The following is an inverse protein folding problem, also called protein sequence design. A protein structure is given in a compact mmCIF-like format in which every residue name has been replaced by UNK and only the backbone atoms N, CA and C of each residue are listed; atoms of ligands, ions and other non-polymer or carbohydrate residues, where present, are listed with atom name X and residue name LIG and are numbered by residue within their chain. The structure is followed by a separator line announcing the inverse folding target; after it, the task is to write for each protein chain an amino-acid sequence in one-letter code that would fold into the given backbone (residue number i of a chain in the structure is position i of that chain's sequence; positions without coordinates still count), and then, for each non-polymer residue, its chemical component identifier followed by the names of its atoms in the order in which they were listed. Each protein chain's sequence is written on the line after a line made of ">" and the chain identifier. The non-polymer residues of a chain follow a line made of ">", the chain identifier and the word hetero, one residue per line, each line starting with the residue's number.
data_IF_157120075342
#
_entry.id   IF_157120075342
#
_cell.length_a   1.000
_cell.length_b   1.000
_cell.length_c   1.000
_cell.angle_alpha   90.00
_cell.angle_beta   90.00
_cell.angle_gamma   90.00
#
_symmetry.space_group_name_H-M   'P 1'
#
loop_
_entity.id
_entity.type
_entity.pdbx_description
1 polymer ?
#
# COMPACT_ATOMS: atom_id res chain seq x y z
N UNK A 1 68.71 0.06 6.90
CA UNK A 1 67.55 0.15 7.58
C UNK A 1 66.16 0.63 6.73
N UNK A 2 65.20 -0.12 6.81
CA UNK A 2 64.15 0.22 6.02
C UNK A 2 62.83 -0.02 6.85
N UNK A 3 62.04 0.83 7.39
CA UNK A 3 61.33 0.98 8.70
C UNK A 3 59.51 0.63 7.48
N UNK A 4 59.63 -0.67 7.50
CA UNK A 4 58.29 -0.98 7.75
C UNK A 4 56.85 -0.09 8.40
N UNK A 5 56.40 0.54 7.77
CA UNK A 5 54.77 1.08 8.41
C UNK A 5 53.92 0.41 8.32
N UNK A 6 53.03 0.62 9.46
CA UNK A 6 52.16 -0.25 9.44
C UNK A 6 50.88 -0.21 7.95
N UNK A 7 50.47 -1.42 7.66
CA UNK A 7 49.52 -1.58 7.01
C UNK A 7 48.32 -0.25 7.24
N UNK A 8 47.40 0.18 6.08
CA UNK A 8 46.53 1.30 6.50
C UNK A 8 45.17 0.28 6.84
N UNK A 9 45.06 0.85 7.94
CA UNK A 9 43.66 0.13 8.56
C UNK A 9 42.54 -0.14 7.67
N UNK A 10 42.16 -1.55 7.28
CA UNK A 10 40.67 -1.29 6.29
C UNK A 10 39.30 -0.90 7.27
N UNK A 11 39.22 0.23 6.60
CA UNK A 11 37.98 0.62 6.93
C UNK A 11 37.29 0.34 6.35
N UNK A 12 36.67 -0.85 7.53
CA UNK A 12 35.24 -1.16 7.19
C UNK A 12 34.13 -0.39 6.98
N UNK A 13 34.10 0.10 5.52
CA UNK A 13 32.83 1.06 5.28
C UNK A 13 31.62 -0.03 5.77
N UNK A 14 30.54 0.98 6.14
CA UNK A 14 29.48 -0.21 6.93
C UNK A 14 28.48 -0.36 6.06
N UNK A 15 27.90 -1.51 6.03
CA UNK A 15 27.61 -2.54 4.84
C UNK A 15 26.10 -1.66 4.25
N UNK A 16 26.04 -1.08 3.56
CA UNK A 16 24.89 0.00 2.89
C UNK A 16 23.73 -0.75 3.66
N UNK A 17 22.32 -0.33 3.94
CA UNK A 17 21.10 -1.04 4.65
C UNK A 17 20.75 -1.68 3.38
N UNK A 18 19.75 -2.88 3.73
CA UNK A 18 19.24 -3.18 2.74
C UNK A 18 17.76 -2.66 2.16
N UNK A 19 17.33 -2.25 0.85
CA UNK A 19 16.64 -1.44 0.70
C UNK A 19 15.46 -2.18 0.43
N UNK A 20 14.04 -1.80 1.21
CA UNK A 20 13.10 -2.58 1.15
C UNK A 20 11.46 -1.47 0.83
N UNK A 21 10.79 -1.82 -0.24
CA UNK A 21 9.93 -0.91 -0.99
C UNK A 21 8.35 -1.52 -0.58
N UNK A 22 7.98 -0.27 -0.32
CA UNK A 22 6.23 -0.44 -0.43
C UNK A 22 5.80 0.31 -1.53
N UNK A 23 5.37 -0.54 -2.44
CA UNK A 23 4.22 0.09 -3.92
C UNK A 23 2.98 0.52 -3.53
N UNK A 24 2.85 1.57 -3.30
CA UNK A 24 0.82 2.10 -1.88
C UNK A 24 -0.10 2.51 -3.70
N UNK A 25 -1.05 2.01 -3.78
CA UNK A 25 -1.78 2.18 -4.84
C UNK A 25 -2.37 3.81 -3.88
N UNK A 26 -3.19 4.10 -4.78
CA UNK A 26 -3.92 5.43 -4.61
C UNK A 26 -5.03 5.32 -4.33
N UNK A 27 -5.86 5.00 -5.92
CA UNK A 27 -7.47 5.46 -5.84
C UNK A 27 -7.63 4.47 -4.83
N UNK A 28 -9.34 4.90 -4.06
CA UNK A 28 -9.40 3.90 -2.88
C UNK A 28 -8.82 2.99 -1.88
N UNK A 29 -7.54 2.92 -2.21
CA UNK A 29 -6.66 2.67 -0.99
C UNK A 29 -6.05 4.32 -0.23
N UNK A 30 -5.49 5.21 -0.56
CA UNK A 30 -5.21 6.19 0.08
C UNK A 30 -6.27 6.75 0.31
N UNK A 31 -7.03 7.52 -0.80
CA UNK A 31 -7.87 8.75 -1.23
C UNK A 31 -8.94 7.75 -2.09
N UNK A 32 -10.22 8.75 -1.76
CA UNK A 32 -11.25 9.15 -2.76
C UNK A 32 -11.52 9.98 -3.63
N UNK A 33 -11.38 9.38 -4.78
CA UNK A 33 -11.82 10.16 -6.04
C UNK A 33 -12.87 10.77 -5.98
N UNK A 34 -13.10 11.62 -6.62
CA UNK A 34 -14.14 12.69 -7.04
C UNK A 34 -14.11 13.26 -8.45
N UNK A 35 -14.80 12.96 -9.20
CA UNK A 35 -14.79 13.19 -10.41
C UNK A 35 -15.76 14.06 -10.94
N UNK A 36 -15.45 15.22 -12.21
CA UNK A 36 -16.31 16.35 -12.69
C UNK A 36 -17.43 15.54 -13.35
N UNK A 37 -18.77 15.68 -13.15
CA UNK A 37 -19.85 15.38 -13.91
C UNK A 37 -19.79 15.97 -15.21
N UNK A 38 -19.24 15.49 -16.40
CA UNK A 38 -19.46 15.49 -17.56
C UNK A 38 -20.99 15.40 -17.89
N UNK A 39 -21.71 16.45 -18.65
CA UNK A 39 -23.41 15.99 -18.45
C UNK A 39 -23.17 14.94 -20.24
N UNK A 40 -23.42 14.50 -20.41
CA UNK A 40 -23.83 13.68 -22.02
C UNK A 40 -23.24 12.02 -21.75
N UNK A 41 -22.93 11.44 -20.72
CA UNK A 41 -21.89 9.89 -20.86
C UNK A 41 -23.62 8.77 -19.36
N UNK A 42 -23.54 8.46 -20.53
CA UNK A 42 -24.84 7.28 -19.96
C UNK A 42 -24.89 6.56 -19.00
N UNK A 43 -25.97 6.68 -18.20
CA UNK A 43 -26.84 5.85 -17.13
C UNK A 43 -26.24 4.93 -15.90
N UNK A 44 -25.26 5.04 -15.52
CA UNK A 44 -24.28 4.19 -14.53
C UNK A 44 -23.95 5.08 -13.63
N UNK A 45 -24.20 6.49 -13.35
CA UNK A 45 -23.50 7.08 -12.68
C UNK A 45 -24.20 8.03 -11.53
N UNK A 46 -25.92 7.40 -11.20
CA UNK A 46 -26.65 8.39 -10.66
C UNK A 46 -26.37 7.82 -8.75
N UNK A 47 -25.70 8.41 -8.68
CA UNK A 47 -25.02 8.49 -7.31
C UNK A 47 -24.59 9.47 -6.49
N UNK A 48 -24.23 10.54 -7.05
CA UNK A 48 -23.50 11.92 -6.36
C UNK A 48 -24.32 12.80 -6.85
N UNK A 49 -25.56 13.43 -6.02
CA UNK A 49 -25.89 14.50 -5.85
C UNK A 49 -25.32 15.32 -5.99
N UNK A 50 -26.15 16.63 -7.00
CA UNK A 50 -26.01 17.89 -7.91
C UNK A 50 -26.49 18.97 -6.62
N UNK A 51 -25.52 19.12 -5.79
CA UNK A 51 -25.35 20.20 -4.79
C UNK A 51 -23.90 20.76 -5.14
N UNK A 52 -24.26 21.90 -4.82
CA UNK A 52 -23.00 22.97 -4.97
C UNK A 52 -22.01 22.67 -3.98
N UNK A 53 -20.37 22.73 -4.35
CA UNK A 53 -19.12 22.05 -3.40
C UNK A 53 -19.55 23.37 -2.66
N UNK A 54 -19.42 22.61 -1.16
CA UNK A 54 -19.24 23.93 -0.47
C UNK A 54 -17.74 24.11 -0.28
N UNK A 55 -17.51 24.89 0.40
CA UNK A 55 -15.76 26.03 0.37
C UNK A 55 -14.77 24.76 0.34
N UNK A 56 -13.85 24.42 0.16
CA UNK A 56 -13.02 22.96 0.66
C UNK A 56 -12.54 22.75 2.07
N UNK A 57 -13.00 23.83 3.41
CA UNK A 57 -12.21 24.03 4.22
C UNK A 57 -13.42 23.02 5.29
N UNK A 58 -14.80 22.86 4.83
CA UNK A 58 -15.12 22.12 5.28
C UNK A 58 -15.51 20.57 5.97
N UNK A 59 -14.99 20.07 4.67
CA UNK A 59 -15.32 18.51 4.91
C UNK A 59 -14.12 17.81 4.21
N UNK A 60 -12.89 17.99 4.25
CA UNK A 60 -11.14 17.24 3.99
C UNK A 60 -11.12 17.18 2.69
N UNK A 61 -12.35 17.68 1.55
CA UNK A 61 -11.84 17.41 0.24
C UNK A 61 -10.29 18.18 -0.02
N UNK A 62 -9.75 17.83 -0.95
CA UNK A 62 -8.48 18.49 -1.52
C UNK A 62 -8.75 18.37 -2.94
N UNK A 63 -8.65 19.84 -3.49
CA UNK A 63 -8.25 20.35 -5.08
C UNK A 63 -7.44 19.40 -5.84
N UNK A 64 -7.63 19.37 -6.82
CA UNK A 64 -6.59 18.12 -7.31
C UNK A 64 -6.42 19.21 -8.97
N UNK A 65 -5.33 19.68 -9.51
CA UNK A 65 -5.29 19.84 -10.97
C UNK A 65 -4.03 19.68 -11.87
N UNK A 66 -4.15 18.72 -12.80
CA UNK A 66 -3.53 18.30 -13.63
C UNK A 66 -4.15 17.85 -14.91
N UNK A 67 -2.82 17.77 -15.77
CA UNK A 67 -3.41 17.93 -17.53
C UNK A 67 -4.02 16.42 -17.78
N UNK A 68 -5.38 16.97 -18.13
CA UNK A 68 -6.24 16.07 -18.52
C UNK A 68 -6.88 15.24 -17.41
N UNK A 69 -7.05 16.19 -16.21
CA UNK A 69 -7.58 15.47 -14.94
C UNK A 69 -9.07 15.52 -15.07
N UNK A 70 -9.96 14.44 -14.69
CA UNK A 70 -10.93 14.12 -14.89
C UNK A 70 -11.47 14.37 -13.14
N UNK A 71 -10.86 13.73 -12.16
CA UNK A 71 -10.65 13.95 -10.89
C UNK A 71 -10.38 15.44 -10.24
N UNK A 72 -11.67 16.39 -9.63
CA UNK A 72 -11.19 17.56 -9.43
C UNK A 72 -10.92 17.61 -8.02
N UNK A 73 -11.44 16.64 -7.41
CA UNK A 73 -11.27 16.76 -5.89
C UNK A 73 -11.01 14.84 -5.00
N UNK A 74 -10.25 14.90 -4.32
CA UNK A 74 -10.09 13.78 -3.24
C UNK A 74 -10.16 14.02 -2.01
N UNK A 75 -10.81 12.71 -0.96
CA UNK A 75 -11.09 12.99 0.23
C UNK A 75 -9.83 11.99 0.76
N UNK A 76 -8.99 12.13 1.59
CA UNK A 76 -7.83 10.89 1.94
C UNK A 76 -9.29 10.14 2.86
N UNK A 77 -8.21 9.15 3.00
CA UNK A 77 -9.01 8.39 3.74
C UNK A 77 -8.58 8.17 5.58
N UNK A 78 -9.45 7.87 6.52
CA UNK A 78 -8.97 8.11 7.84
C UNK A 78 -7.78 7.64 8.00
N UNK A 79 -6.78 7.86 9.30
CA UNK A 79 -5.33 7.79 9.25
C UNK A 79 -4.24 7.48 8.41
N UNK A 80 -4.38 8.07 6.79
CA UNK A 80 -3.22 7.64 6.09
C UNK A 80 -2.28 8.67 6.22
N UNK A 81 -2.57 10.01 7.13
CA UNK A 81 -1.77 11.08 7.46
C UNK A 81 -0.87 10.59 8.53
N UNK A 82 -1.12 10.52 9.49
CA UNK A 82 -0.45 9.79 10.77
C UNK A 82 -0.01 8.22 10.32
N UNK A 83 -0.43 7.48 9.28
CA UNK A 83 0.25 6.55 9.02
C UNK A 83 1.39 6.80 8.11
N UNK A 84 1.25 7.73 6.82
CA UNK A 84 2.37 8.02 6.22
C UNK A 84 3.76 8.93 6.84
N UNK A 85 3.34 9.45 8.31
CA UNK A 85 4.02 10.34 8.74
C UNK A 85 4.82 9.13 9.75
N UNK A 86 4.19 8.57 10.23
CA UNK A 86 4.87 7.41 11.29
C UNK A 86 6.04 6.46 9.85
N UNK A 87 5.87 6.14 9.01
CA UNK A 87 6.49 5.34 7.95
C UNK A 87 7.60 6.63 7.15
N UNK A 88 7.23 7.28 6.50
CA UNK A 88 7.74 8.30 5.74
C UNK A 88 9.01 9.25 6.46
N UNK A 89 8.19 9.76 7.65
CA UNK A 89 8.94 11.03 8.31
C UNK A 89 9.64 10.63 9.66
N UNK A 90 9.20 9.71 10.27
CA UNK A 90 9.48 9.55 11.75
C UNK A 90 10.26 7.81 11.36
N UNK A 91 9.99 7.25 10.08
CA UNK A 91 11.11 6.59 9.35
C UNK A 91 10.86 5.30 10.56
N UNK A 92 9.56 4.89 11.43
CA UNK A 92 9.83 3.87 12.31
C UNK A 92 9.70 3.07 11.92
N UNK A 93 10.07 1.75 10.68
CA UNK A 93 9.63 0.76 10.21
C UNK A 93 11.19 0.30 9.66
N UNK A 94 12.45 1.51 9.86
CA UNK A 94 13.96 1.31 9.31
C UNK A 94 14.47 0.25 10.70
N UNK A 95 15.41 -0.36 10.17
CA UNK A 95 15.87 -1.44 11.38
C UNK A 95 17.56 -1.06 10.74
N UNK A 96 18.71 -1.60 11.48
CA UNK A 96 19.80 -1.07 11.33
C UNK A 96 20.20 -1.59 10.51
N UNK A 97 19.54 -2.76 9.71
CA UNK A 97 20.07 -3.26 8.76
C UNK A 97 18.78 -2.99 7.53
N UNK A 98 17.97 -2.60 6.91
CA UNK A 98 17.24 -2.38 6.48
C UNK A 98 16.50 -1.10 6.22
N UNK A 99 16.38 -0.44 4.98
CA UNK A 99 16.19 0.69 4.73
C UNK A 99 14.58 1.03 4.02
N UNK A 100 13.77 1.51 4.40
CA UNK A 100 12.58 1.34 3.94
C UNK A 100 12.44 2.54 3.04
N UNK A 101 11.28 2.16 1.96
CA UNK A 101 11.22 3.28 0.62
C UNK A 101 9.69 3.11 0.52
N UNK A 102 9.10 3.87 0.19
CA UNK A 102 7.48 4.18 -0.25
C UNK A 102 7.69 4.87 -1.55
N UNK A 103 6.94 4.60 -2.10
CA UNK A 103 6.37 4.74 -3.76
C UNK A 103 5.00 4.82 -3.96
N UNK A 104 4.43 5.91 -4.86
CA UNK A 104 3.12 5.79 -5.10
C UNK A 104 3.12 4.97 -6.35
N UNK A 105 1.75 3.81 -6.76
CA UNK A 105 1.60 3.27 -7.94
C UNK A 105 0.20 3.03 -8.19
N UNK A 106 -0.51 4.15 -9.33
CA UNK A 106 -1.85 3.79 -9.53
C UNK A 106 -1.94 3.37 -11.23
N UNK A 107 -3.23 3.22 -11.39
CA UNK A 107 -3.24 2.72 -13.00
C UNK A 107 -3.65 4.25 -13.61
N UNK A 108 -3.88 5.25 -13.33
CA UNK A 108 -4.13 7.06 -13.53
C UNK A 108 -2.82 6.97 -14.28
N UNK A 109 -2.64 8.41 -14.88
CA UNK A 109 -1.61 8.97 -15.41
C UNK A 109 -0.59 9.07 -14.55
N UNK A 110 0.81 9.27 -15.17
CA UNK A 110 1.90 10.16 -14.21
C UNK A 110 1.24 11.26 -13.41
N UNK A 111 0.92 12.14 -14.76
CA UNK A 111 0.42 13.64 -14.10
C UNK A 111 -0.76 13.77 -12.53
N UNK A 112 -1.65 12.52 -12.42
CA UNK A 112 -2.35 12.39 -11.69
C UNK A 112 -1.72 12.26 -10.56
N UNK A 113 -0.58 10.35 -10.61
CA UNK A 113 0.22 10.28 -9.32
C UNK A 113 0.98 11.48 -9.01
N UNK A 114 1.77 12.36 -9.51
CA UNK A 114 2.23 13.55 -9.39
C UNK A 114 1.14 14.54 -8.41
N UNK A 115 0.13 15.23 -8.92
CA UNK A 115 -1.06 15.77 -8.54
C UNK A 115 -1.07 15.31 -7.25
N UNK A 116 -1.61 13.79 -6.88
CA UNK A 116 -1.66 13.76 -5.39
C UNK A 116 -0.32 13.50 -4.32
N UNK A 117 0.71 13.41 -5.05
CA UNK A 117 1.65 13.51 -4.11
C UNK A 117 1.96 15.04 -3.92
N UNK A 118 2.15 15.87 -4.70
CA UNK A 118 2.70 17.51 -4.43
C UNK A 118 1.35 18.36 -3.64
N UNK A 119 0.34 18.02 -4.53
CA UNK A 119 -1.06 18.97 -4.19
C UNK A 119 -1.62 18.06 -2.74
N UNK A 120 -1.75 16.98 -2.62
CA UNK A 120 -2.55 16.52 -1.85
C UNK A 120 -1.60 15.42 -0.46
N UNK A 121 -0.83 14.53 -0.42
CA UNK A 121 -0.05 13.99 0.48
C UNK A 121 0.92 14.92 0.87
N UNK A 122 1.77 15.59 0.67
CA UNK A 122 2.69 16.40 1.19
C UNK A 122 2.45 17.73 2.06
N UNK A 123 1.48 18.16 1.34
CA UNK A 123 0.65 19.34 1.86
C UNK A 123 0.00 18.77 3.39
N UNK A 124 -0.60 17.48 2.97
CA UNK A 124 -1.53 16.87 4.25
C UNK A 124 0.04 16.77 5.66
N UNK A 125 0.82 15.87 4.93
CA UNK A 125 1.71 15.69 5.92
C UNK A 125 2.61 16.57 6.53
N UNK A 126 2.99 17.71 5.62
CA UNK A 126 3.30 18.81 6.36
C UNK A 126 2.28 19.99 7.31
N UNK A 127 1.42 20.23 7.28
CA UNK A 127 0.18 19.92 7.78
C UNK A 127 0.19 19.82 9.15
N UNK A 128 0.35 18.36 9.26
CA UNK A 128 0.22 17.87 10.54
C UNK A 128 1.68 17.24 11.16
N UNK A 129 2.47 17.88 10.78
CA UNK A 129 3.91 18.03 11.40
C UNK A 129 3.82 19.72 11.95
N UNK A 130 3.00 20.77 11.60
CA UNK A 130 3.49 21.91 11.43
C UNK A 130 4.50 22.74 10.82
N UNK A 131 4.91 21.59 10.08
CA UNK A 131 6.63 22.12 9.51
C UNK A 131 6.00 22.83 8.28
N UNK A 132 6.83 23.94 7.38
CA UNK A 132 6.76 24.42 6.26
C UNK A 132 6.74 23.27 4.73
N UNK A 133 5.65 23.50 3.84
CA UNK A 133 5.71 22.53 2.62
C UNK A 133 7.32 22.26 1.85
N UNK A 134 7.73 23.70 2.05
CA UNK A 134 9.20 24.02 1.25
C UNK A 134 9.74 22.75 1.41
N UNK A 135 10.15 22.32 2.88
CA UNK A 135 10.81 21.57 3.72
C UNK A 135 10.42 20.18 3.26
N UNK A 136 9.36 19.92 2.77
CA UNK A 136 8.93 18.46 2.08
C UNK A 136 9.48 18.47 0.77
N UNK A 137 9.51 18.94 -0.21
CA UNK A 137 9.40 19.58 -1.36
C UNK A 137 11.22 19.30 -1.80
N UNK A 138 12.08 19.60 -0.50
CA UNK A 138 13.24 19.49 -1.14
C UNK A 138 13.63 17.92 -0.19
N UNK A 139 13.14 17.32 0.78
CA UNK A 139 12.95 15.96 0.86
C UNK A 139 12.28 14.85 -0.27
N UNK A 140 13.21 14.04 -0.77
CA UNK A 140 12.81 13.26 -1.70
C UNK A 140 11.72 11.96 -0.56
N UNK A 141 10.50 12.86 -0.14
CA UNK A 141 9.83 12.26 1.09
C UNK A 141 9.39 10.92 0.42
N UNK A 142 8.95 10.55 -0.88
CA UNK A 142 8.22 9.18 -1.40
C UNK A 142 9.80 9.27 -2.24
N UNK A 143 9.97 7.89 -2.91
CA UNK A 143 11.00 7.30 -3.20
C UNK A 143 10.65 7.94 -4.76
N UNK A 144 9.48 7.19 -5.00
CA UNK A 144 9.50 7.10 -7.08
C UNK A 144 8.09 7.03 -6.82
N UNK A 145 7.23 7.45 -8.08
CA UNK A 145 5.71 7.87 -8.68
C UNK A 145 5.75 7.18 -9.41
N UNK A 146 5.19 6.37 -10.26
CA UNK A 146 4.40 5.24 -10.65
C UNK A 146 3.22 5.81 -11.59
N UNK A 147 2.94 6.06 -12.81
CA UNK A 147 1.73 6.10 -13.31
C UNK A 147 1.39 4.73 -14.42
N UNK A 148 0.10 4.60 -14.72
CA UNK A 148 -0.49 3.83 -15.41
C UNK A 148 0.00 3.47 -16.67
N UNK A 149 1.14 4.16 -17.29
CA UNK A 149 2.03 3.81 -18.10
C UNK A 149 2.98 2.67 -17.65
N UNK A 150 4.13 2.50 -16.74
CA UNK A 150 4.27 1.18 -16.08
C UNK A 150 3.31 -0.13 -15.95
N UNK A 151 1.93 0.10 -15.58
CA UNK A 151 1.58 -1.34 -15.28
C UNK A 151 1.28 -2.22 -16.88
N UNK A 152 1.24 -3.44 -16.61
CA UNK A 152 1.74 -4.37 -17.63
C UNK A 152 0.44 -5.06 -17.76
N UNK A 153 0.15 -5.65 -18.98
CA UNK A 153 -1.23 -6.41 -19.53
C UNK A 153 -0.76 -7.83 -18.89
N UNK A 154 -1.29 -8.12 -18.40
CA UNK A 154 -1.57 -9.85 -17.66
C UNK A 154 -2.95 -10.47 -18.00
N UNK A 155 -2.89 -11.75 -18.22
CA UNK A 155 -3.96 -13.02 -18.08
C UNK A 155 -4.30 -12.93 -16.79
N UNK A 156 -5.45 -12.60 -16.85
CA UNK A 156 -6.92 -12.96 -15.04
C UNK A 156 -7.55 -13.74 -15.13
N UNK A 157 -7.29 -14.25 -14.34
CA UNK A 157 -8.13 -15.76 -13.91
C UNK A 157 -9.73 -15.28 -12.65
N UNK A 158 -10.44 -14.58 -13.03
CA UNK A 158 -11.28 -14.65 -11.76
C UNK A 158 -11.97 -16.43 -11.68
N UNK A 159 -11.85 -16.62 -10.74
CA UNK A 159 -12.44 -17.70 -10.18
C UNK A 159 -14.06 -17.36 -9.56
N UNK A 160 -15.12 -16.77 -10.41
CA UNK A 160 -16.50 -16.17 -10.11
C UNK A 160 -16.93 -17.29 -8.95
N UNK A 161 -16.82 -17.12 -7.73
CA UNK A 161 -17.56 -18.43 -7.18
C UNK A 161 -19.17 -17.52 -6.81
N UNK A 162 -20.77 -18.46 -7.39
CA UNK A 162 -21.75 -18.17 -7.25
C UNK A 162 -21.89 -18.29 -6.01
N UNK A 163 -22.66 -16.93 -5.39
CA UNK A 163 -23.57 -17.50 -3.95
C UNK A 163 -24.80 -18.18 -4.93
N UNK A 164 -25.01 -19.86 -4.01
CA UNK A 164 -26.09 -20.44 -4.35
C UNK A 164 -27.51 -19.24 -3.86
N UNK A 165 -28.04 -19.40 -4.77
CA UNK A 165 -29.65 -18.12 -4.58
C UNK A 165 -30.31 -18.35 -3.42
N UNK A 166 -30.66 -17.13 -3.05
CA UNK A 166 -31.01 -17.31 -1.45
C UNK A 166 -32.68 -18.12 -1.12
N UNK A 167 -32.81 -19.24 -1.90
CA UNK A 167 -34.01 -20.00 -2.08
C UNK A 167 -33.92 -21.23 -1.66
N UNK A 168 -32.97 -21.87 -1.61
CA UNK A 168 -32.55 -23.42 -1.43
C UNK A 168 -31.34 -23.63 -0.10
N UNK A 169 -31.19 -23.61 1.04
CA UNK A 169 -31.09 -23.61 2.12
C UNK A 169 -31.46 -25.07 2.98
N UNK A 170 -30.57 -25.91 2.95
CA UNK A 170 -30.76 -26.71 3.84
C UNK A 170 -30.15 -26.93 4.84
N UNK A 171 -30.27 -26.75 6.12
CA UNK A 171 -29.16 -26.86 7.56
C UNK A 171 -28.18 -27.96 7.17
N UNK A 172 -26.72 -27.49 6.68
CA UNK A 172 -26.03 -28.23 7.05
C UNK A 172 -24.57 -27.43 6.39
N UNK A 173 -23.53 -26.83 7.35
CA UNK A 173 -22.46 -26.32 6.68
C UNK A 173 -21.92 -25.15 5.67
N UNK A 174 -21.86 -23.98 5.93
CA UNK A 174 -21.75 -22.94 5.21
C UNK A 174 -20.39 -22.92 4.21
N UNK A 175 -19.35 -23.87 4.89
CA UNK A 175 -18.15 -24.15 3.91
C UNK A 175 -18.34 -25.12 2.10
N UNK A 176 -19.42 -25.39 2.45
CA UNK A 176 -19.41 -27.26 1.61
C UNK A 176 -20.45 -26.79 0.50
N UNK A 177 -20.65 -25.67 0.03
CA UNK A 177 -21.85 -25.45 -0.64
C UNK A 177 -21.61 -24.74 -2.00
N UNK A 178 -20.43 -24.11 -1.88
CA UNK A 178 -19.39 -23.38 -2.96
C UNK A 178 -19.61 -24.02 -4.65
N UNK A 179 -20.14 -23.93 -5.15
CA UNK A 179 -19.98 -24.34 -6.83
C UNK A 179 -18.81 -23.49 -7.53
N UNK A 180 -17.74 -24.04 -8.24
CA UNK A 180 -16.69 -23.77 -8.85
C UNK A 180 -17.53 -22.96 -9.92
N UNK A 181 -17.19 -21.61 -10.24
CA UNK A 181 -18.25 -21.31 -11.63
C UNK A 181 -16.79 -20.87 -12.84
N UNK A 182 -17.35 -21.02 -14.13
CA UNK A 182 -16.55 -20.58 -14.95
C UNK A 182 -15.46 -19.88 -15.03
N UNK A 183 -13.92 -20.14 -15.20
CA UNK A 183 -13.06 -19.70 -14.60
C UNK A 183 -13.15 -18.38 -16.22
N UNK A 184 -13.66 -17.08 -16.68
CA UNK A 184 -13.01 -16.53 -17.48
C UNK A 184 -12.02 -15.95 -17.60
N UNK A 185 -10.88 -16.70 -18.27
CA UNK A 185 -9.92 -15.24 -18.63
C UNK A 185 -10.27 -13.99 -19.40
N UNK A 186 -9.61 -13.22 -18.82
CA UNK A 186 -9.45 -11.52 -19.59
C UNK A 186 -8.15 -11.17 -19.38
N UNK A 187 -7.86 -10.17 -20.04
CA UNK A 187 -6.38 -9.57 -20.18
C UNK A 187 -6.22 -7.98 -19.69
N UNK A 188 -6.14 -8.09 -18.16
CA UNK A 188 -6.27 -6.89 -17.64
C UNK A 188 -4.89 -6.14 -17.28
N UNK A 189 -5.12 -4.99 -16.84
CA UNK A 189 -3.77 -4.31 -16.87
C UNK A 189 -3.16 -3.89 -14.94
N UNK A 190 -2.31 -5.07 -14.91
CA UNK A 190 -2.07 -5.06 -13.82
C UNK A 190 -0.65 -4.12 -13.09
N UNK A 191 -0.44 -4.29 -12.05
CA UNK A 191 0.61 -3.30 -11.53
C UNK A 191 1.77 -4.87 -11.23
N UNK A 192 2.93 -4.32 -10.93
CA UNK A 192 3.82 -5.55 -10.72
C UNK A 192 4.92 -4.72 -9.65
N UNK A 193 5.73 -5.39 -8.73
CA UNK A 193 6.96 -4.95 -8.15
C UNK A 193 8.10 -4.94 -8.73
N UNK A 194 7.92 -5.93 -9.94
CA UNK A 194 9.44 -5.44 -10.72
C UNK A 194 9.71 -4.59 -11.53
N UNK A 195 8.79 -3.03 -11.04
CA UNK A 195 8.89 -1.73 -11.76
C UNK A 195 10.45 -1.04 -10.92
N UNK A 196 10.52 -1.99 -9.66
CA UNK A 196 11.72 -1.52 -8.87
C UNK A 196 12.79 -2.41 -9.05
N UNK A 197 13.85 -2.09 -9.07
CA UNK A 197 15.02 -2.64 -8.93
C UNK A 197 15.68 -3.88 -7.89
N UNK A 198 14.59 -4.05 -6.97
CA UNK A 198 14.64 -5.11 -5.75
C UNK A 198 13.69 -5.64 -5.59
N UNK A 199 13.08 -6.51 -6.30
CA UNK A 199 11.53 -6.98 -6.49
C UNK A 199 11.38 -8.18 -4.95
N UNK A 200 12.45 -8.44 -4.86
CA UNK A 200 12.55 -9.45 -3.56
C UNK A 200 12.57 -8.57 -2.61
N UNK A 201 12.35 -8.03 -2.27
CA UNK A 201 11.88 -7.14 -1.15
C UNK A 201 11.05 -5.64 -1.08
N UNK A 202 10.23 -6.01 -2.64
CA UNK A 202 9.01 -5.35 -2.43
C UNK A 202 7.81 -5.66 -2.29
N UNK A 203 6.79 -4.98 -1.59
CA UNK A 203 5.76 -5.08 -1.54
C UNK A 203 4.90 -4.32 -1.78
N UNK A 204 3.85 -4.90 -2.88
CA UNK A 204 2.56 -4.07 -3.17
C UNK A 204 1.39 -3.97 -2.05
N UNK A 205 0.41 -3.06 -2.24
CA UNK A 205 -0.33 -2.87 -1.59
C UNK A 205 -1.36 -1.99 -2.02
N UNK A 206 -2.35 -2.63 -2.63
CA UNK A 206 -3.76 -2.24 -3.71
C UNK A 206 -5.28 -2.71 -3.15
N UNK A 207 -5.96 -2.07 -3.42
CA UNK A 207 -7.64 -2.44 -2.92
C UNK A 207 -7.86 -3.41 -3.74
N UNK A 208 -7.38 -3.74 -5.35
CA UNK A 208 -8.44 -4.08 -6.23
C UNK A 208 -7.74 -5.06 -6.68
N UNK A 209 -7.93 -6.61 -6.19
CA UNK A 209 -7.61 -7.73 -6.19
C UNK A 209 -6.71 -8.38 -7.79
N UNK A 210 -7.56 -7.38 -9.13
CA UNK A 210 -7.06 -7.78 -10.52
C UNK A 210 -5.69 -6.79 -10.61
N UNK A 211 -5.42 -5.68 -9.61
CA UNK A 211 -4.05 -5.20 -9.77
C UNK A 211 -2.98 -6.05 -9.39
N UNK A 212 -2.93 -7.06 -8.72
CA UNK A 212 -1.86 -8.12 -8.31
C UNK A 212 -1.78 -9.35 -9.76
N UNK A 213 -0.29 -9.52 -9.64
CA UNK A 213 0.10 -10.79 -10.36
C UNK A 213 0.05 -11.92 -9.36
N UNK A 214 -0.70 -13.39 -9.94
CA UNK A 214 -1.23 -14.12 -9.18
C UNK A 214 -0.22 -15.21 -8.52
N UNK A 215 1.33 -14.86 -8.89
CA UNK A 215 2.61 -15.26 -8.35
C UNK A 215 3.03 -14.19 -7.04
N UNK A 216 2.94 -13.19 -7.58
CA UNK A 216 3.05 -12.00 -6.31
C UNK A 216 2.68 -11.79 -4.90
N UNK A 217 1.34 -12.04 -5.43
CA UNK A 217 0.08 -12.32 -4.26
C UNK A 217 0.54 -13.74 -3.45
N UNK A 218 0.45 -15.14 -4.33
CA UNK A 218 0.80 -16.29 -3.63
C UNK A 218 2.25 -16.82 -2.88
N UNK A 219 3.03 -15.47 -3.35
CA UNK A 219 4.50 -15.81 -2.34
C UNK A 219 4.49 -14.46 -1.67
N UNK A 220 3.84 -13.93 -1.06
CA UNK A 220 3.60 -12.76 -0.13
C UNK A 220 4.30 -11.48 -0.24
N UNK A 221 4.07 -10.88 -1.53
CA UNK A 221 4.70 -9.68 -2.16
C UNK A 221 3.14 -8.84 -2.43
N UNK A 222 2.10 -9.22 -2.29
CA UNK A 222 0.78 -8.01 -2.30
C UNK A 222 -0.06 -8.25 -1.15
N UNK A 223 -0.79 -7.25 -0.44
CA UNK A 223 -1.43 -6.87 0.34
C UNK A 223 -2.67 -6.38 -0.18
N UNK A 224 -3.82 -7.03 0.22
CA UNK A 224 -5.26 -6.56 -0.34
C UNK A 224 -5.98 -5.75 0.44
N UNK A 225 -5.65 -4.20 0.35
CA UNK A 225 -6.69 -3.48 1.61
C UNK A 225 -8.32 -3.51 1.44
N UNK A 226 -9.05 -3.21 2.40
CA UNK A 226 -10.46 -2.81 1.96
C UNK A 226 -10.71 -1.45 1.12
N UNK A 227 -11.09 -1.47 0.10
CA UNK A 227 -11.47 -0.22 -0.79
C UNK A 227 -12.04 1.23 0.22
N UNK A 228 -11.87 2.10 0.07
CA UNK A 228 -12.12 3.33 0.71
C UNK A 228 -13.49 4.10 0.21
N UNK A 229 -14.31 4.29 0.04
CA UNK A 229 -15.82 5.49 -0.27
C UNK A 229 -16.01 5.77 0.90
N UNK A 230 -15.93 7.20 0.82
CA UNK A 230 -15.89 8.45 1.58
C UNK A 230 -17.11 8.34 1.93
N UNK A 231 -18.30 8.44 1.34
CA UNK A 231 -19.76 8.19 1.78
C UNK A 231 -20.83 6.81 2.47
N UNK A 232 -19.08 5.91 2.18
CA UNK A 232 -20.07 4.70 3.63
C UNK A 232 -19.88 4.66 4.66
N UNK A 233 -21.06 3.93 4.86
CA UNK A 233 -21.02 4.14 6.92
C UNK A 233 -20.10 3.85 7.68
N UNK A 234 -19.22 3.08 6.69
CA UNK A 234 -18.20 2.24 7.32
C UNK A 234 -16.77 3.48 7.91
N UNK A 235 -16.61 4.35 6.67
CA UNK A 235 -15.70 5.34 7.16
C UNK A 235 -15.85 5.94 8.44
N UNK A 236 -16.30 6.13 9.60
CA UNK A 236 -15.60 6.37 10.81
C UNK A 236 -14.94 5.11 11.68
N UNK A 237 -15.38 4.16 10.89
CA UNK A 237 -14.78 2.51 11.62
C UNK A 237 -13.29 1.99 10.84
N UNK A 238 -13.05 3.08 9.73
CA UNK A 238 -11.51 2.41 8.63
C UNK A 238 -10.34 2.74 10.18
N UNK A 239 -10.38 1.40 10.41
CA UNK A 239 -8.88 1.05 10.99
C UNK A 239 -7.82 0.89 10.82
N UNK A 240 -7.92 0.76 8.81
CA UNK A 240 -6.86 -0.13 8.10
C UNK A 240 -5.67 0.40 8.14
N UNK A 241 -5.49 1.65 8.10
CA UNK A 241 -4.08 2.82 8.14
C UNK A 241 -4.01 3.01 9.67
N UNK A 242 -4.17 2.79 10.51
CA UNK A 242 -4.26 2.88 11.92
C UNK A 242 -3.07 2.90 12.70
N UNK A 243 -2.67 3.76 13.16
CA UNK A 243 -1.02 3.83 13.87
C UNK A 243 -1.53 3.56 15.57
N UNK A 244 -0.82 2.64 16.50
CA UNK A 244 -0.96 2.61 17.36
C UNK A 244 -0.64 3.64 18.55
N UNK A 245 -1.65 4.42 19.09
CA UNK A 245 -1.08 5.57 19.82
C UNK A 245 0.49 5.83 20.29
N UNK A 246 1.36 6.61 19.75
CA UNK A 246 2.72 6.60 19.74
C UNK A 246 2.61 8.26 20.96
N UNK A 247 2.10 7.82 22.36
CA UNK A 247 2.05 8.90 23.31
C UNK A 247 1.71 10.51 23.35
N UNK A 248 1.92 10.52 21.95
CA UNK A 248 1.59 11.89 21.66
C UNK A 248 0.84 11.98 20.10
N UNK A 249 -0.16 12.36 19.53
CA UNK A 249 -0.84 12.51 18.61
C UNK A 249 -2.50 12.76 18.45
N UNK A 250 -3.10 13.85 19.86
CA UNK A 250 -4.81 13.82 19.76
C UNK A 250 -4.98 14.68 18.80
N UNK A 251 -5.98 14.33 18.23
CA UNK A 251 -6.97 15.31 17.18
C UNK A 251 -6.14 15.82 16.29
N UNK A 252 -5.99 15.94 14.82
CA UNK A 252 -5.71 16.66 13.88
C UNK A 252 -6.76 16.37 12.61
N UNK A 253 -8.16 15.74 12.99
CA UNK A 253 -9.15 15.97 12.07
C UNK A 253 -10.17 15.19 12.94
N UNK A 254 -10.95 16.69 13.48
CA UNK A 254 -12.54 16.31 13.93
C UNK A 254 -12.71 16.93 14.96
N UNK A 255 -12.04 17.89 15.81
CA UNK A 255 -13.14 18.12 17.02
C UNK A 255 -12.50 19.64 17.53
N UNK A 256 -13.73 20.71 16.96
CA UNK A 256 -13.74 22.13 17.97
C UNK A 256 -13.31 23.38 16.61
N UNK A 257 -14.52 23.47 16.21
CA UNK A 257 -15.10 24.93 15.90
C UNK A 257 -16.77 24.65 16.48
N UNK A 258 -16.38 25.04 17.76
CA UNK A 258 -17.74 25.54 17.77
C UNK A 258 -17.81 25.91 19.62
N UNK A 259 -16.96 26.95 19.77
CA UNK A 259 -16.87 27.19 21.35
C UNK A 259 -18.19 28.20 21.64
N UNK A 260 -19.33 27.20 22.26
CA UNK A 260 -20.15 28.22 22.43
C UNK A 260 -20.93 26.70 23.48
N UNK A 261 -20.40 27.28 24.69
CA UNK A 261 -21.31 27.63 26.39
C UNK A 261 -22.09 25.97 26.29
N UNK A 262 -22.06 25.08 27.67
CA UNK A 262 -22.63 24.25 27.40
C UNK A 262 -21.63 23.15 28.78
N UNK A 263 -22.24 23.52 29.99
CA UNK A 263 -21.11 22.54 31.37
C UNK A 263 -22.80 20.96 31.36
N UNK A 264 -22.56 20.58 30.89
CA UNK A 264 -23.12 19.15 31.75
C UNK A 264 -22.41 17.35 31.58
N UNK A 265 -21.98 16.76 32.87
CA UNK A 265 -21.79 15.52 32.99
C UNK A 265 -21.34 14.69 31.97
N UNK A 266 -20.14 13.88 33.11
CA UNK A 266 -19.92 12.55 32.81
C UNK A 266 -20.60 11.79 32.84
N UNK A 267 -20.61 10.80 31.66
CA UNK A 267 -21.61 9.83 31.31
C UNK A 267 -20.66 8.37 31.56
N UNK A 268 -20.39 7.69 32.35
CA UNK A 268 -19.50 6.68 32.17
C UNK A 268 -20.33 5.38 31.71
N UNK A 269 -20.45 5.02 30.26
CA UNK A 269 -21.45 3.63 29.97
C UNK A 269 -20.40 2.95 29.67
N UNK A 270 -20.47 1.86 30.77
CA UNK A 270 -20.07 0.25 31.07
C UNK A 270 -20.28 -0.73 29.56
N UNK A 271 -19.55 -0.55 28.74
CA UNK A 271 -19.35 -1.73 27.87
C UNK A 271 -18.56 -2.41 27.99
N UNK A 272 -18.26 -3.62 28.39
CA UNK A 272 -18.38 -5.08 27.87
C UNK A 272 -17.12 -5.67 27.75
N UNK A 273 -17.05 -6.73 28.46
CA UNK A 273 -15.78 -7.33 28.39
C UNK A 273 -15.77 -7.99 27.02
N UNK A 274 -14.37 -7.22 26.28
CA UNK A 274 -13.54 -7.50 24.87
C UNK A 274 -12.97 -8.83 25.84
N UNK A 275 -13.43 -10.06 24.84
CA UNK A 275 -12.65 -11.42 24.85
C UNK A 275 -10.77 -10.90 24.24
N UNK A 276 -9.90 -11.74 24.87
CA UNK A 276 -8.78 -11.20 25.00
C UNK A 276 -8.16 -11.31 23.84
N UNK A 277 -8.79 -12.56 22.72
CA UNK A 277 -8.63 -13.14 21.31
C UNK A 277 -9.04 -12.44 20.03
N UNK A 278 -9.81 -11.21 20.06
CA UNK A 278 -10.05 -10.42 19.03
C UNK A 278 -8.60 -9.07 18.59
N UNK A 279 -7.73 -9.56 18.59
CA UNK A 279 -6.22 -9.10 18.12
C UNK A 279 -6.55 -8.56 16.56
N UNK A 280 -7.27 -7.50 16.59
CA UNK A 280 -7.26 -6.66 15.36
C UNK A 280 -6.27 -6.34 14.84
N UNK A 281 -5.84 -7.18 13.19
CA UNK A 281 -4.44 -7.32 12.79
C UNK A 281 -4.36 -5.85 11.70
N UNK A 282 -3.78 -4.99 12.02
CA UNK A 282 -3.98 -3.30 10.87
C UNK A 282 -2.44 -3.90 9.84
N UNK A 283 -2.84 -2.84 8.50
CA UNK A 283 -2.31 -2.72 7.74
C UNK A 283 -0.31 -3.07 8.13
N UNK A 284 -0.19 -1.63 9.35
CA UNK A 284 1.25 -1.68 9.66
C UNK A 284 1.76 -2.70 10.37
N UNK A 285 1.22 -3.47 11.00
CA UNK A 285 1.51 -4.80 11.65
C UNK A 285 1.97 -6.03 10.71
N UNK A 286 1.43 -6.02 9.34
CA UNK A 286 1.65 -6.59 7.97
C UNK A 286 3.18 -6.18 7.72
N UNK A 287 3.04 -4.85 7.49
CA UNK A 287 4.31 -4.15 7.05
C UNK A 287 5.70 -4.34 8.18
N UNK A 288 5.23 -4.39 9.06
CA UNK A 288 6.49 -4.37 10.41
C UNK A 288 7.09 -5.59 9.76
N UNK A 289 6.52 -6.96 9.70
CA UNK A 289 6.88 -8.25 10.08
C UNK A 289 7.49 -8.75 8.45
N UNK A 290 6.61 -7.89 7.11
CA UNK A 290 7.71 -8.00 6.04
C UNK A 290 9.04 -7.43 6.34
N UNK A 291 9.02 -6.21 6.66
CA UNK A 291 10.23 -5.37 7.19
C UNK A 291 11.61 -6.76 7.94
N UNK A 292 10.48 -6.82 8.82
CA UNK A 292 11.42 -8.32 9.65
C UNK A 292 11.92 -9.44 9.31
N UNK A 293 11.13 -9.74 8.34
CA UNK A 293 11.30 -10.85 7.37
C UNK A 293 12.86 -10.54 6.40
N UNK A 294 12.77 -9.39 5.36
CA UNK A 294 13.68 -8.97 5.13
C UNK A 294 15.12 -8.62 5.34
N UNK A 295 14.70 -8.01 7.27
CA UNK A 295 16.16 -7.94 7.99
C UNK A 295 16.67 -9.76 8.32
N UNK A 296 16.03 -10.80 8.70
CA UNK A 296 16.33 -11.67 8.98
C UNK A 296 17.06 -12.85 8.29
N UNK A 297 16.65 -11.98 6.53
CA UNK A 297 16.92 -12.94 5.73
C UNK A 297 18.04 -12.28 4.68
N UNK A 298 18.65 -10.83 5.56
CA UNK A 298 19.31 -10.05 4.56
C UNK A 298 20.57 -11.10 3.63
N UNK A 299 21.15 -11.43 4.05
CA UNK A 299 22.25 -12.22 3.73
C UNK A 299 21.57 -13.51 2.34
N UNK A 300 20.67 -14.16 2.92
CA UNK A 300 20.10 -14.62 2.04
C UNK A 300 19.34 -14.17 0.37
N UNK A 301 18.87 -12.89 0.71
CA UNK A 301 18.37 -12.07 -0.19
C UNK A 301 19.63 -11.08 -1.12
N UNK A 302 20.19 -10.93 -0.69
CA UNK A 302 21.83 -10.61 -1.25
C UNK A 302 22.61 -11.47 -2.22
N UNK A 303 22.57 -12.94 -1.65
CA UNK A 303 23.07 -13.71 -2.33
C UNK A 303 22.35 -14.16 -3.59
N UNK A 304 20.93 -13.91 -3.48
CA UNK A 304 20.28 -14.17 -4.29
C UNK A 304 20.25 -13.40 -5.65
N UNK A 305 20.55 -11.86 -4.98
CA UNK A 305 20.98 -10.49 -6.33
C UNK A 305 22.34 -10.65 -6.63
N UNK A 306 23.22 -11.25 -6.08
CA UNK A 306 24.76 -11.18 -5.97
C UNK A 306 25.18 -12.41 -7.05
N UNK A 307 24.11 -13.36 -7.17
CA UNK A 307 24.23 -14.01 -8.01
C UNK A 307 23.96 -13.69 -9.30
N UNK A 308 23.14 -12.58 -9.55
CA UNK A 308 23.05 -11.62 -10.77
C UNK A 308 23.44 -9.87 -10.50
N UNK A 309 25.02 -10.13 -10.92
CA UNK A 309 25.42 -8.85 -10.80
C UNK A 309 25.36 -7.69 -10.35
N UNK A 310 25.91 -7.31 -9.42
CA UNK A 310 26.78 -5.65 -8.68
C UNK A 310 25.54 -5.07 -8.74
N UNK A 311 25.12 -4.79 -7.26
CA UNK A 311 23.89 -3.21 -6.97
C UNK A 311 24.72 -2.05 -7.49
N UNK A 312 24.31 -0.83 -8.13
CA UNK A 312 24.76 -0.25 -8.38
C UNK A 312 25.04 0.90 -7.34
N UNK A 313 25.95 1.26 -6.49
CA UNK A 313 26.30 2.98 -5.31
C UNK A 313 24.61 3.80 -5.65
N UNK A 314 24.14 4.34 -4.60
CA UNK A 314 23.34 5.04 -4.48
C UNK A 314 23.45 6.36 -5.71
N UNK A 315 24.83 6.72 -6.20
CA UNK A 315 24.87 8.13 -6.53
C UNK A 315 24.57 7.80 -7.86
N UNK A 316 23.91 7.42 -8.85
CA UNK A 316 23.89 6.99 -9.98
C UNK A 316 22.35 7.05 -10.64
N UNK A 317 21.51 8.45 -10.15
CA UNK A 317 20.66 8.69 -10.87
C UNK A 317 20.29 8.71 -12.41
N UNK A 318 20.58 7.27 -12.99
CA UNK A 318 19.95 6.90 -14.53
C UNK A 318 18.52 6.43 -14.21
N UNK A 319 17.87 6.99 -15.16
CA UNK A 319 16.38 6.53 -15.68
C UNK A 319 16.82 4.89 -16.06
N UNK A 320 16.44 4.03 -15.88
CA UNK A 320 16.47 2.75 -15.99
C UNK A 320 15.53 2.40 -17.20
N UNK A 321 16.42 2.80 -18.50
CA UNK A 321 16.68 2.56 -19.99
C UNK A 321 16.73 1.21 -20.19
N UNK A 322 16.60 -0.33 -18.93
CA UNK A 322 17.13 -1.41 -19.11
C UNK A 322 16.00 -2.55 -19.84
N UNK A 323 14.77 -1.91 -20.50
CA UNK A 323 13.93 -2.31 -21.20
C UNK A 323 14.05 -3.27 -22.86
N UNK A 324 15.78 -2.81 -23.43
CA UNK A 324 16.06 -2.66 -24.33
C UNK A 324 16.95 -3.49 -25.02
N UNK A 325 17.57 -4.66 -24.18
CA UNK A 325 18.80 -4.92 -24.11
C UNK A 325 18.35 -6.78 -24.15
N UNK A 326 17.82 -7.35 -25.43
CA UNK A 326 18.03 -8.69 -25.50
C UNK A 326 19.45 -9.50 -25.46
N UNK A 327 19.19 -10.23 -25.25
CA UNK A 327 20.31 -11.12 -24.97
C UNK A 327 21.01 -12.58 -24.24
N UNK A 328 20.01 -12.30 -22.51
CA UNK A 328 19.98 -13.26 -21.93
C UNK A 328 18.45 -13.88 -21.28
N UNK A 329 18.11 -15.04 -21.65
CA UNK A 329 16.90 -15.42 -21.08
C UNK A 329 17.18 -15.21 -19.22
N UNK A 330 16.54 -14.45 -18.92
CA UNK A 330 16.32 -14.13 -17.44
C UNK A 330 15.79 -15.50 -16.79
N UNK A 331 15.49 -16.46 -15.64
CA UNK A 331 15.18 -17.04 -15.49
C UNK A 331 13.50 -16.61 -15.11
N UNK A 332 12.45 -17.75 -15.43
CA UNK A 332 11.23 -17.12 -15.54
C UNK A 332 10.63 -16.26 -14.46
N UNK A 333 10.42 -14.98 -14.20
CA UNK A 333 10.14 -14.19 -13.21
C UNK A 333 9.72 -14.98 -12.23
N UNK A 334 8.48 -15.62 -11.97
CA UNK A 334 7.95 -15.98 -10.93
C UNK A 334 8.95 -16.95 -10.27
N UNK A 335 9.95 -18.26 -11.04
CA UNK A 335 11.21 -18.72 -10.08
C UNK A 335 11.74 -18.32 -9.13
N UNK A 336 12.10 -17.08 -9.39
CA UNK A 336 12.92 -16.01 -8.00
C UNK A 336 12.32 -16.14 -6.58
N UNK A 337 10.39 -15.42 -7.41
CA UNK A 337 9.96 -15.26 -6.35
C UNK A 337 9.38 -16.43 -5.94
N UNK A 338 9.26 -17.58 -6.20
CA UNK A 338 8.78 -18.69 -5.78
C UNK A 338 10.08 -19.25 -4.55
N UNK A 339 11.16 -18.90 -5.22
CA UNK A 339 12.35 -19.33 -4.13
C UNK A 339 12.93 -18.49 -2.97
N UNK A 340 12.14 -17.41 -2.70
CA UNK A 340 12.08 -16.19 -1.94
C UNK A 340 10.48 -16.16 -1.87
N UNK A 341 9.95 -17.20 -1.38
CA UNK A 341 8.31 -17.00 -0.77
C UNK A 341 8.43 -16.17 1.23
N UNK A 342 8.01 -15.46 1.22
CA UNK A 342 7.86 -14.45 2.67
C UNK A 342 7.15 -15.60 3.37
N UNK A 343 6.10 -15.98 2.68
CA UNK A 343 5.37 -16.88 3.40
C UNK A 343 5.95 -18.07 3.87
N UNK A 344 6.68 -18.56 3.40
CA UNK A 344 7.19 -19.60 3.84
C UNK A 344 8.65 -19.43 5.22
N UNK A 345 9.33 -18.13 4.32
CA UNK A 345 10.28 -17.70 4.81
C UNK A 345 10.36 -17.12 6.56
N UNK A 346 8.85 -16.72 6.47
CA UNK A 346 8.54 -16.51 7.82
C UNK A 346 6.92 -16.41 8.41
N UNK A 347 7.02 -17.52 9.12
CA UNK A 347 5.57 -17.55 10.06
C UNK A 347 4.77 -16.54 10.76
N UNK A 348 5.32 -15.55 11.46
CA UNK A 348 4.86 -14.43 11.80
C UNK A 348 4.16 -13.60 10.53
N UNK A 349 5.17 -13.54 9.42
CA UNK A 349 4.25 -12.66 8.60
C UNK A 349 3.20 -13.57 7.55
N UNK A 350 3.20 -14.63 7.94
CA UNK A 350 2.27 -15.50 7.17
C UNK A 350 1.09 -15.32 8.43
N UNK A 351 0.99 -15.39 9.34
CA UNK A 351 0.06 -15.53 10.46
C UNK A 351 -0.68 -14.10 10.49
N UNK A 352 0.34 -12.89 10.47
CA UNK A 352 -0.40 -10.93 10.45
C UNK A 352 -0.91 -11.14 9.21
N UNK A 353 -0.39 -11.58 7.97
CA UNK A 353 -1.33 -11.64 6.78
C UNK A 353 -2.57 -11.88 6.40
N UNK A 354 -1.95 -13.33 6.87
CA UNK A 354 -3.87 -14.19 7.12
C UNK A 354 -4.73 -13.80 7.79
N UNK A 355 -4.44 -13.20 8.88
CA UNK A 355 -5.15 -12.51 10.00
C UNK A 355 -5.92 -11.43 9.48
N UNK A 356 -5.06 -10.30 8.84
CA UNK A 356 -5.47 -9.09 7.87
C UNK A 356 -6.15 -9.47 7.04
N UNK A 357 -6.05 -10.99 6.52
CA UNK A 357 -7.15 -10.99 5.42
C UNK A 357 -8.71 -11.45 5.55
N UNK A 358 -8.39 -12.01 7.45
CA UNK A 358 -9.59 -13.43 7.15
C UNK A 358 -10.93 -12.50 6.55
N UNK A 359 -11.48 -11.63 7.01
CA UNK A 359 -12.58 -10.58 6.78
C UNK A 359 -12.68 -10.84 5.27
N UNK A 360 -11.62 -11.04 3.79
CA UNK A 360 -11.49 -11.12 2.77
C UNK A 360 -10.79 -12.24 2.04
N UNK A 361 -10.89 -13.35 2.59
CA UNK A 361 -10.91 -15.04 1.70
C UNK A 361 -11.49 -15.01 0.83
N UNK A 362 -12.68 -14.93 0.60
CA UNK A 362 -13.31 -15.18 -0.95
C UNK A 362 -12.91 -14.47 -1.71
N UNK A 363 -12.16 -13.23 -1.31
CA UNK A 363 -11.58 -12.54 -2.52
C UNK A 363 -9.85 -12.95 -3.35
N UNK A 364 -9.36 -13.64 -2.29
CA UNK A 364 -8.05 -14.54 -2.09
C UNK A 364 -8.58 -15.77 -2.83
N UNK A 365 -9.10 -16.75 -2.83
CA UNK A 365 -9.53 -17.75 -2.39
C UNK A 365 -8.78 -18.67 -3.90
N UNK A 366 -9.14 -17.70 -5.02
CA UNK A 366 -9.03 -17.76 -6.46
C UNK A 366 -7.59 -17.63 -6.72
N UNK A 367 -6.58 -17.03 -6.10
CA UNK A 367 -5.29 -16.98 -6.34
C UNK A 367 -4.65 -18.21 -4.98
N UNK A 368 -5.48 -18.89 -4.47
CA UNK A 368 -4.59 -20.02 -3.36
C UNK A 368 -5.03 -21.49 -4.04
N UNK A 369 -5.90 -21.32 -4.54
CA UNK A 369 -6.99 -22.50 -5.19
C UNK A 369 -6.19 -23.51 -6.44
N UNK A 370 -4.77 -23.16 -6.51
CA UNK A 370 -4.10 -23.56 -7.91
C UNK A 370 -3.15 -24.30 -7.85
#
# INVERSE_FOLDING_TARGET
>A
MRSSGPAPALMHRPAARLPVHFLVDIDHTLVHPIYRHVAGDNSDTTRCSSASLPPASARGWWPLNYVGGRVTHVQLRPHVVPFLSHVLLDRSLDTSETQVHVSLYTRQSAAYCAAIAYQVLLPALAQSKGEPLHEFRHQEVFHELFGGEHCVRGRFEAMHWLNPSPGFLSEGSPADQWQLGEATASLEWRKTIFVLPSPLTTLLVDDHCVNFRVTELSTGHGVLVPPYYADAVACAADDCFRVPPTGSLCDVIGMDLDRRGGCISSGRAMLGRVDVDDVVVRLLDVLEAFVQCCHSHRSAIEAMHGGSAGMPSPDERTPCAACKSAGTPRPPVDAALSNFNFFERSPLYRRQWNAFHAHRADFLHSYFAG
#
